data_IF_402993682866
#
_entry.id   IF_402993682866
#
_cell.length_a   1.000
_cell.length_b   1.000
_cell.length_c   1.000
_cell.angle_alpha   90.00
_cell.angle_beta   90.00
_cell.angle_gamma   90.00
#
_symmetry.space_group_name_H-M   'P 1'
#
loop_
_entity.id
_entity.type
_entity.pdbx_description
1 polymer ?
#
# COMPACT_ATOMS: atom_id res chain seq x y z
N UNK A 1 18.89 23.82 -2.91
CA UNK A 1 17.69 23.00 -3.56
C UNK A 1 17.91 21.71 -2.88
N UNK A 2 16.73 21.44 -2.91
CA UNK A 2 16.11 19.60 -2.39
C UNK A 2 15.86 18.84 -3.25
N UNK A 3 16.40 17.83 -3.04
CA UNK A 3 15.77 16.85 -4.40
C UNK A 3 14.33 16.75 -4.76
N UNK A 4 13.92 17.11 -5.93
CA UNK A 4 12.38 16.57 -6.09
C UNK A 4 11.98 18.17 -6.70
N UNK A 5 12.46 19.15 -6.44
CA UNK A 5 12.31 20.45 -6.63
C UNK A 5 12.87 20.92 -8.01
N UNK A 6 11.61 21.59 -8.87
CA UNK A 6 12.01 22.46 -10.07
C UNK A 6 12.06 23.89 -9.77
N UNK A 7 13.28 24.26 -9.83
CA UNK A 7 13.63 26.06 -9.71
C UNK A 7 12.90 27.11 -10.72
N UNK A 8 12.00 27.49 -10.24
CA UNK A 8 11.79 28.55 -11.47
C UNK A 8 12.26 29.93 -11.22
N UNK A 9 12.67 30.16 -12.26
CA UNK A 9 13.63 31.59 -12.58
C UNK A 9 13.15 32.63 -12.58
N UNK A 10 11.67 32.98 -13.03
CA UNK A 10 10.83 33.75 -12.61
C UNK A 10 10.35 34.64 -11.73
N UNK A 11 10.59 33.69 -10.76
CA UNK A 11 9.70 33.74 -9.26
C UNK A 11 11.44 33.85 -8.52
N UNK A 12 11.98 33.11 -8.20
CA UNK A 12 13.15 32.59 -8.00
C UNK A 12 12.79 31.43 -6.62
N UNK A 13 11.78 31.22 -6.85
CA UNK A 13 10.75 30.10 -5.84
C UNK A 13 11.35 28.56 -6.51
N UNK A 14 10.72 27.47 -5.44
CA UNK A 14 11.41 26.18 -5.80
C UNK A 14 9.90 25.54 -6.04
N UNK A 15 9.49 24.86 -7.14
CA UNK A 15 8.43 24.36 -7.32
C UNK A 15 8.35 22.76 -7.16
N UNK A 16 7.30 22.21 -6.36
CA UNK A 16 6.95 20.93 -5.85
C UNK A 16 5.24 20.42 -5.95
N UNK A 17 5.07 20.28 -7.30
CA UNK A 17 4.13 19.56 -8.25
C UNK A 17 2.53 20.55 -7.29
N UNK A 18 2.40 20.29 -6.18
CA UNK A 18 1.19 21.08 -5.67
C UNK A 18 1.72 22.15 -5.25
N UNK A 19 2.90 22.60 -4.51
CA UNK A 19 3.20 23.68 -3.69
C UNK A 19 4.58 24.37 -4.20
N UNK A 20 4.74 26.01 -3.74
CA UNK A 20 5.91 26.52 -3.89
C UNK A 20 6.40 26.63 -2.83
N UNK A 21 7.71 26.49 -2.63
CA UNK A 21 8.57 26.21 -1.47
C UNK A 21 9.58 27.87 -2.11
N UNK A 22 9.56 28.39 -0.93
CA UNK A 22 10.27 29.31 -0.53
C UNK A 22 11.69 28.96 -0.03
N UNK A 23 12.82 28.92 -0.30
CA UNK A 23 14.06 28.41 0.52
C UNK A 23 14.65 29.69 0.82
N UNK A 24 14.29 31.46 0.88
CA UNK A 24 14.30 32.25 1.68
C UNK A 24 13.99 32.22 3.22
N UNK A 25 12.51 32.20 2.77
CA UNK A 25 11.94 31.47 4.13
C UNK A 25 11.65 29.70 4.68
N UNK A 26 12.14 29.13 4.32
CA UNK A 26 12.09 27.82 4.74
C UNK A 26 11.18 27.05 4.49
N UNK A 27 9.78 27.40 3.52
CA UNK A 27 8.38 27.15 3.66
C UNK A 27 8.10 27.31 2.26
N UNK A 28 6.69 26.46 2.61
CA UNK A 28 5.88 26.56 1.26
C UNK A 28 5.07 27.89 1.43
N UNK A 29 4.68 28.40 0.47
CA UNK A 29 4.05 29.84 0.48
C UNK A 29 2.79 29.69 0.59
N UNK A 30 1.91 28.09 0.09
CA UNK A 30 0.56 28.00 0.13
C UNK A 30 0.35 26.81 1.57
N UNK A 31 -0.46 26.47 2.46
CA UNK A 31 -0.88 25.77 3.54
C UNK A 31 -1.04 24.29 2.30
N UNK A 32 -0.76 23.20 2.81
CA UNK A 32 -0.58 21.82 2.89
C UNK A 32 -2.46 21.54 1.97
N UNK A 33 -2.61 20.98 0.63
CA UNK A 33 -4.02 20.83 0.60
C UNK A 33 -4.49 19.85 0.82
N UNK A 34 -3.67 18.83 1.64
CA UNK A 34 -4.39 17.84 2.45
C UNK A 34 -4.29 18.44 4.10
N UNK A 35 -3.76 19.70 4.28
CA UNK A 35 -4.49 19.87 5.36
C UNK A 35 -3.72 19.52 6.70
N UNK A 36 -4.27 19.54 8.46
CA UNK A 36 -3.48 18.87 9.24
C UNK A 36 -3.23 17.67 8.99
N UNK A 37 -3.38 16.41 8.16
CA UNK A 37 -2.88 15.39 7.45
C UNK A 37 -1.64 15.43 7.42
N UNK A 38 -1.28 16.47 6.84
CA UNK A 38 0.38 17.01 6.46
C UNK A 38 1.34 17.26 7.38
N UNK A 39 0.72 17.00 8.77
CA UNK A 39 1.15 17.90 9.99
C UNK A 39 0.88 19.17 10.83
N UNK A 40 1.25 19.51 11.92
CA UNK A 40 0.66 20.31 12.81
C UNK A 40 1.40 21.70 11.83
N UNK A 41 2.46 21.72 11.12
CA UNK A 41 2.54 23.13 10.25
C UNK A 41 2.65 23.20 9.10
N UNK A 42 0.98 23.43 8.49
CA UNK A 42 0.66 22.95 7.03
C UNK A 42 1.90 24.01 5.91
N UNK A 43 2.77 24.89 6.45
CA UNK A 43 3.42 24.96 5.19
C UNK A 43 4.63 24.71 5.52
N UNK A 44 5.06 24.17 6.42
CA UNK A 44 6.62 23.18 6.52
C UNK A 44 6.55 22.47 5.36
N UNK A 45 7.83 22.34 4.75
CA UNK A 45 8.63 21.34 4.27
C UNK A 45 8.35 19.76 4.32
N UNK A 46 9.56 19.45 5.44
CA UNK A 46 9.42 18.79 6.17
C UNK A 46 9.87 18.79 7.77
N UNK A 47 9.97 17.83 8.59
CA UNK A 47 10.23 18.01 9.90
C UNK A 47 11.85 18.22 9.86
N UNK A 48 12.81 17.03 8.94
CA UNK A 48 14.27 17.62 9.22
C UNK A 48 14.88 16.92 7.76
N UNK A 49 15.16 17.68 6.90
CA UNK A 49 15.55 17.86 5.52
C UNK A 49 16.72 17.54 4.95
N UNK A 50 17.17 16.62 6.22
CA UNK A 50 18.74 15.58 6.12
C UNK A 50 17.39 14.37 6.05
N UNK A 51 16.51 13.83 6.16
CA UNK A 51 16.29 12.46 6.86
C UNK A 51 14.62 12.69 5.66
N UNK A 52 14.36 13.70 5.19
CA UNK A 52 13.22 13.41 4.41
C UNK A 52 13.27 14.42 3.51
N UNK A 53 12.49 14.29 2.62
CA UNK A 53 12.02 15.07 1.29
C UNK A 53 10.77 14.87 1.01
N UNK A 54 9.76 16.35 0.56
CA UNK A 54 8.16 16.27 0.29
C UNK A 54 8.45 15.87 -1.55
N UNK A 55 8.39 14.82 -2.44
CA UNK A 55 8.56 15.45 -4.05
C UNK A 55 7.13 15.70 -4.12
N UNK A 56 6.24 15.41 -3.35
CA UNK A 56 5.34 15.85 -3.80
C UNK A 56 4.67 17.12 -3.89
N UNK A 57 4.88 17.59 -2.82
CA UNK A 57 4.53 18.49 -1.96
C UNK A 57 3.16 18.60 -1.20
N UNK A 58 3.59 17.06 -0.75
CA UNK A 58 2.37 16.64 0.50
C UNK A 58 2.87 16.31 1.58
N UNK A 59 2.40 16.15 2.66
CA UNK A 59 3.74 16.48 4.37
C UNK A 59 3.32 14.89 4.40
N UNK A 60 3.47 14.11 3.78
CA UNK A 60 3.66 12.40 4.36
C UNK A 60 4.32 11.75 3.65
N UNK A 61 5.07 11.42 2.88
CA UNK A 61 5.89 11.04 1.90
C UNK A 61 6.05 9.77 2.15
N UNK A 62 5.46 8.44 1.55
CA UNK A 62 5.33 7.18 1.39
C UNK A 62 6.88 6.24 2.34
N UNK A 63 7.46 7.05 2.78
CA UNK A 63 8.86 6.91 3.22
C UNK A 63 8.59 6.86 4.75
N UNK A 64 7.47 7.42 5.50
CA UNK A 64 6.98 6.52 6.79
C UNK A 64 6.50 5.58 7.03
N UNK A 65 5.80 5.25 6.39
CA UNK A 65 5.13 3.71 6.37
C UNK A 65 6.17 2.64 5.88
N UNK A 66 7.13 2.83 4.92
CA UNK A 66 8.05 2.02 4.40
C UNK A 66 9.09 2.09 5.53
N UNK A 67 9.71 3.35 6.37
CA UNK A 67 10.18 3.39 7.21
C UNK A 67 10.31 2.64 8.52
N UNK A 68 8.65 2.77 9.04
CA UNK A 68 8.16 1.63 9.85
C UNK A 68 8.69 -0.10 9.73
N UNK A 69 7.97 -0.68 8.46
CA UNK A 69 8.34 -1.51 7.78
C UNK A 69 9.54 -2.19 8.35
N UNK A 70 10.44 -1.08 7.67
CA UNK A 70 11.40 -1.09 7.30
C UNK A 70 12.23 -1.96 8.70
N UNK A 71 11.56 -1.05 9.53
CA UNK A 71 11.93 -1.10 11.43
C UNK A 71 11.29 -2.57 11.86
N UNK A 72 10.15 -2.86 11.22
CA UNK A 72 9.40 -3.90 11.84
C UNK A 72 10.44 -5.46 10.96
N UNK A 73 10.80 -5.20 10.03
CA UNK A 73 11.91 -6.30 9.45
C UNK A 73 13.01 -6.55 10.29
N UNK A 74 14.11 -5.28 10.32
CA UNK A 74 14.83 -5.63 11.20
C UNK A 74 14.85 -6.32 12.30
N UNK A 75 13.92 -5.95 13.33
CA UNK A 75 13.77 -6.60 14.64
C UNK A 75 13.29 -7.74 14.55
N UNK A 76 12.93 -8.66 13.32
CA UNK A 76 12.46 -10.00 13.61
C UNK A 76 13.76 -10.06 12.14
N UNK A 77 15.17 -9.65 12.04
CA UNK A 77 16.50 -10.57 12.61
C UNK A 77 16.45 -10.21 10.72
N UNK A 78 15.90 -9.39 9.75
CA UNK A 78 16.20 -9.46 8.27
C UNK A 78 17.48 -9.00 8.19
N UNK A 79 18.16 -9.04 7.18
CA UNK A 79 19.73 -7.81 6.93
C UNK A 79 19.04 -6.94 6.46
N UNK A 80 19.72 -5.61 6.82
CA UNK A 80 19.74 -4.01 6.35
C UNK A 80 18.95 -3.95 4.47
N UNK A 81 19.58 -5.28 4.02
CA UNK A 81 19.40 -5.17 2.24
C UNK A 81 17.96 -5.80 2.43
N UNK A 82 17.67 -6.68 3.09
CA UNK A 82 16.37 -7.98 3.03
C UNK A 82 15.37 -6.59 3.52
N UNK A 83 15.35 -6.42 4.27
CA UNK A 83 14.67 -5.15 4.80
C UNK A 83 14.34 -4.17 4.23
N UNK A 84 15.29 -3.75 3.16
CA UNK A 84 15.49 -2.56 2.45
C UNK A 84 14.34 -2.61 1.32
N UNK A 85 14.33 -3.92 0.62
CA UNK A 85 14.09 -4.83 -0.31
C UNK A 85 12.08 -5.19 -0.33
N UNK A 86 12.10 -5.69 1.37
CA UNK A 86 10.56 -5.61 1.74
C UNK A 86 9.87 -4.48 2.23
N UNK A 87 11.04 -3.53 2.67
CA UNK A 87 10.16 -2.27 2.93
C UNK A 87 9.33 -1.71 1.60
N UNK A 88 9.54 -2.06 0.25
CA UNK A 88 8.99 -1.12 -0.59
C UNK A 88 7.22 -1.27 -1.00
N UNK A 89 7.22 -0.49 -1.76
CA UNK A 89 5.69 -0.66 -1.92
C UNK A 89 4.78 0.11 -1.41
N UNK A 90 3.58 -0.07 -1.89
CA UNK A 90 2.83 1.14 -1.11
C UNK A 90 2.29 0.91 0.03
N UNK A 91 1.32 1.55 1.39
CA UNK A 91 0.54 0.98 2.37
C UNK A 91 -0.51 1.23 2.50
N UNK A 92 -1.61 -0.25 1.65
CA UNK A 92 -2.56 -0.45 1.86
C UNK A 92 -3.45 -0.01 2.75
N UNK A 93 -4.36 0.53 2.69
CA UNK A 93 -5.96 0.93 3.99
C UNK A 93 -5.88 -0.47 4.63
N UNK A 94 -5.72 -0.42 5.77
CA UNK A 94 -6.12 -1.61 6.96
C UNK A 94 -7.86 -1.14 7.07
N UNK A 95 -8.61 -2.41 6.89
CA UNK A 95 -10.05 -2.40 7.14
C UNK A 95 -10.17 -2.89 8.92
N UNK A 96 -11.07 -2.26 9.71
CA UNK A 96 -11.59 -3.29 10.64
C UNK A 96 -12.60 -4.04 10.59
N UNK A 97 -11.96 -5.79 11.26
CA UNK A 97 -12.65 -7.14 11.21
C UNK A 97 -14.28 -6.50 11.35
N UNK A 98 -15.20 -7.19 10.78
CA UNK A 98 -16.75 -6.83 10.74
C UNK A 98 -17.15 -5.93 9.89
N UNK A 99 -16.21 -4.85 9.31
CA UNK A 99 -16.77 -4.08 8.59
C UNK A 99 -16.88 -3.62 7.23
N UNK A 100 -16.76 -5.35 6.61
CA UNK A 100 -16.82 -5.45 5.23
C UNK A 100 -18.73 -6.05 4.95
N UNK A 101 -19.43 -6.22 4.64
CA UNK A 101 -21.03 -6.55 4.02
C UNK A 101 -20.53 -8.08 4.76
N UNK A 102 -22.02 -8.49 5.37
CA UNK A 102 -21.40 -10.04 6.23
C UNK A 102 -21.59 -10.72 5.23
N UNK A 103 -22.19 -11.08 4.02
CA UNK A 103 -22.12 -12.53 3.09
C UNK A 103 -20.71 -11.93 2.33
N UNK A 104 -19.91 -10.93 2.30
CA UNK A 104 -18.63 -10.73 2.08
C UNK A 104 -17.50 -11.41 2.96
N UNK A 105 -18.22 -11.02 4.22
CA UNK A 105 -16.89 -11.55 5.08
C UNK A 105 -17.32 -12.43 5.24
N UNK A 106 -18.08 -13.42 5.66
CA UNK A 106 -17.98 -14.83 5.20
C UNK A 106 -17.63 -15.51 4.46
N UNK A 107 -17.60 -14.85 2.86
CA UNK A 107 -17.10 -15.53 1.98
C UNK A 107 -15.34 -15.41 1.88
N UNK A 108 -14.79 -14.17 2.92
CA UNK A 108 -13.43 -14.52 3.37
C UNK A 108 -12.75 -15.49 4.17
N UNK A 109 -13.86 -15.34 5.03
CA UNK A 109 -13.54 -15.99 6.36
C UNK A 109 -13.43 -17.69 5.65
N UNK A 110 -14.64 -18.47 5.45
CA UNK A 110 -14.23 -19.36 4.47
C UNK A 110 -12.72 -19.31 3.64
N UNK A 111 -12.60 -18.88 2.85
CA UNK A 111 -11.26 -18.60 2.02
C UNK A 111 -10.18 -18.72 2.64
N UNK A 112 -10.54 -18.05 4.21
CA UNK A 112 -9.11 -17.77 4.76
C UNK A 112 -8.91 -19.30 5.55
N UNK A 113 -10.37 -19.73 6.26
CA UNK A 113 -10.47 -20.81 6.45
C UNK A 113 -9.05 -22.29 5.63
N UNK A 114 -9.77 -22.36 4.53
CA UNK A 114 -9.18 -23.15 3.77
C UNK A 114 -7.80 -23.19 3.66
N UNK A 115 -7.20 -22.15 3.51
CA UNK A 115 -5.52 -21.42 3.38
C UNK A 115 -5.18 -21.82 5.02
N UNK A 116 -5.46 -21.63 5.71
CA UNK A 116 -5.45 -21.99 7.52
C UNK A 116 -4.99 -23.68 7.38
N UNK A 117 -6.34 -24.56 7.16
CA UNK A 117 -6.28 -25.41 6.99
C UNK A 117 -5.21 -25.80 5.82
N UNK A 118 -4.53 -25.64 5.00
CA UNK A 118 -3.69 -26.18 3.72
C UNK A 118 -4.22 -26.67 2.77
N UNK A 119 -5.71 -26.63 3.25
CA UNK A 119 -6.33 -27.35 1.55
C UNK A 119 -7.02 -26.73 0.72
N UNK A 120 -8.11 -26.70 -0.28
CA UNK A 120 -8.80 -25.86 -1.33
C UNK A 120 -10.45 -26.05 -1.71
N UNK A 121 -10.88 -25.12 -1.75
CA UNK A 121 -12.64 -25.33 -2.18
C UNK A 121 -12.46 -26.02 -3.54
N UNK A 122 -13.20 -26.98 -3.65
CA UNK A 122 -14.17 -27.73 -5.06
C UNK A 122 -14.53 -26.66 -6.06
N UNK A 123 -14.66 -26.91 -6.72
CA UNK A 123 -15.55 -26.19 -8.29
C UNK A 123 -14.49 -24.93 -8.68
N UNK A 124 -14.97 -24.11 -8.98
CA UNK A 124 -14.17 -22.77 -9.67
C UNK A 124 -13.63 -21.86 -8.86
N UNK A 125 -13.61 -21.71 -7.66
CA UNK A 125 -12.95 -21.43 -6.40
C UNK A 125 -11.43 -22.25 -6.48
N UNK A 126 -11.26 -23.45 -6.68
CA UNK A 126 -10.00 -24.04 -6.03
C UNK A 126 -8.99 -23.91 -6.97
N UNK A 127 -9.98 -23.99 -8.47
CA UNK A 127 -8.75 -23.13 -9.92
C UNK A 127 -7.75 -22.01 -9.55
N UNK A 128 -6.39 -22.33 -9.98
CA UNK A 128 -5.27 -21.30 -9.56
C UNK A 128 -5.34 -21.18 -7.77
N UNK A 129 -5.58 -21.95 -7.11
CA UNK A 129 -5.46 -21.69 -5.86
C UNK A 129 -3.86 -21.62 -5.26
N UNK A 130 -3.51 -20.85 -4.50
CA UNK A 130 -2.36 -20.37 -4.17
C UNK A 130 -1.18 -19.72 -5.28
N UNK A 131 -1.64 -19.33 -6.28
CA UNK A 131 -0.55 -18.90 -7.32
C UNK A 131 -0.10 -18.03 -7.21
N UNK A 132 1.01 -17.64 -7.71
CA UNK A 132 1.86 -16.23 -7.28
C UNK A 132 1.14 -15.01 -8.22
N UNK A 133 0.83 -14.41 -6.90
CA UNK A 133 0.55 -12.53 -7.19
C UNK A 133 1.33 -12.18 -7.52
N UNK A 134 1.73 -11.30 -8.68
CA UNK A 134 2.99 -10.67 -8.90
C UNK A 134 2.73 -9.31 -8.36
N UNK A 135 2.23 -8.72 -8.25
CA UNK A 135 2.09 -7.12 -7.45
C UNK A 135 2.82 -6.44 -8.23
N UNK A 136 2.33 -6.60 -10.06
CA UNK A 136 3.05 -5.89 -11.06
C UNK A 136 2.88 -4.10 -10.48
N UNK A 137 2.44 -3.91 -10.05
CA UNK A 137 1.52 -2.53 -9.83
C UNK A 137 2.34 -1.94 -8.31
N UNK A 138 3.08 -2.79 -7.39
CA UNK A 138 3.53 -2.83 -6.03
C UNK A 138 2.47 -2.20 -5.31
N UNK A 139 1.29 -2.15 -5.45
CA UNK A 139 0.27 -1.69 -4.44
C UNK A 139 -0.42 -2.74 -3.23
N UNK A 140 0.33 -3.67 -3.20
CA UNK A 140 1.11 -4.53 -1.68
C UNK A 140 2.55 -3.90 -1.38
N UNK A 141 2.88 -4.31 -0.17
CA UNK A 141 4.79 -4.36 0.36
C UNK A 141 5.38 -5.21 -0.24
N UNK A 142 6.46 -5.05 -0.33
CA UNK A 142 7.42 -5.85 -0.67
C UNK A 142 7.65 -5.81 -2.80
N UNK A 143 8.24 -6.95 -2.91
CA UNK A 143 8.71 -7.28 -4.11
C UNK A 143 7.78 -7.16 -4.80
N UNK A 144 8.01 -7.01 -6.22
CA UNK A 144 6.98 -7.28 -7.34
C UNK A 144 7.82 -8.26 -8.48
N UNK A 145 6.85 -8.61 -9.29
CA UNK A 145 7.32 -9.69 -10.59
C UNK A 145 7.59 -11.09 -10.13
N UNK A 146 9.01 -11.24 -10.53
CA UNK A 146 9.28 -12.45 -9.87
C UNK A 146 10.30 -12.49 -8.82
N UNK A 147 9.94 -11.50 -8.43
CA UNK A 147 10.19 -11.19 -6.73
C UNK A 147 8.91 -11.07 -5.72
N UNK A 148 8.01 -11.41 -6.06
CA UNK A 148 6.66 -10.96 -5.41
C UNK A 148 6.22 -12.48 -4.27
N UNK A 149 6.42 -11.59 -3.20
CA UNK A 149 6.19 -12.95 -1.97
C UNK A 149 4.70 -13.55 -1.97
N UNK A 150 4.00 -12.97 -2.87
CA UNK A 150 2.30 -12.91 -2.94
C UNK A 150 2.05 -14.40 -3.37
N UNK A 151 1.16 -14.48 -2.71
CA UNK A 151 -0.30 -15.69 -3.08
C UNK A 151 -1.48 -15.82 -3.25
N UNK A 152 -2.21 -15.99 -4.66
CA UNK A 152 -3.68 -15.43 -4.74
C UNK A 152 -4.20 -16.58 -4.49
N UNK A 153 -5.93 -15.82 -3.55
CA UNK A 153 -6.78 -16.72 -3.39
C UNK A 153 -7.70 -16.30 -3.91
N UNK A 154 -9.24 -17.02 -4.44
CA UNK A 154 -10.45 -17.15 -5.00
C UNK A 154 -11.51 -16.95 -4.17
N UNK A 155 -12.11 -15.73 -3.46
CA UNK A 155 -13.48 -15.73 -2.68
C UNK A 155 -14.45 -15.75 -3.46
N UNK A 156 -15.52 -15.97 -2.69
CA UNK A 156 -17.13 -16.58 -3.36
C UNK A 156 -17.37 -15.16 -3.73
N UNK A 157 -17.67 -15.12 -5.13
CA UNK A 157 -18.48 -13.41 -5.91
C UNK A 157 -19.85 -13.50 -4.94
N UNK A 158 -20.35 -14.17 -4.74
CA UNK A 158 -21.98 -14.11 -3.75
C UNK A 158 -22.65 -14.27 -5.16
N UNK A 159 -24.37 -14.56 -4.65
CA UNK A 159 -25.04 -14.71 -5.33
C UNK A 159 -25.44 -13.69 -7.16
N UNK A 160 -25.33 -14.64 -8.02
CA UNK A 160 -25.84 -13.95 -9.31
C UNK A 160 -24.57 -13.76 -10.05
N UNK A 161 -23.33 -14.21 -9.68
CA UNK A 161 -22.08 -13.86 -10.53
C UNK A 161 -21.52 -15.40 -10.36
N UNK A 162 -21.39 -15.85 -12.30
CA UNK A 162 -20.85 -16.85 -12.65
C UNK A 162 -19.49 -16.68 -12.34
N UNK A 163 -18.87 -18.01 -12.57
CA UNK A 163 -17.54 -18.21 -12.37
C UNK A 163 -16.62 -17.81 -11.30
N UNK A 164 -15.75 -17.21 -10.48
CA UNK A 164 -14.78 -17.33 -9.56
C UNK A 164 -14.77 -15.59 -9.09
N UNK A 165 -15.46 -14.27 -9.95
CA UNK A 165 -15.92 -13.11 -10.13
C UNK A 165 -14.48 -12.49 -9.24
N UNK A 166 -14.98 -11.34 -9.15
CA UNK A 166 -13.47 -10.03 -8.92
C UNK A 166 -12.81 -10.42 -7.62
N UNK A 167 -13.56 -10.95 -6.51
CA UNK A 167 -12.81 -11.08 -5.28
C UNK A 167 -11.73 -12.10 -5.04
N UNK A 168 -10.81 -11.15 -4.41
CA UNK A 168 -9.51 -12.44 -4.16
C UNK A 168 -8.78 -11.98 -2.91
N UNK A 169 -8.36 -12.84 -2.39
CA UNK A 169 -7.25 -12.87 -1.13
C UNK A 169 -6.04 -12.95 -1.68
N UNK A 170 -5.44 -12.28 -1.02
CA UNK A 170 -3.62 -12.49 -1.27
C UNK A 170 -2.84 -12.62 -0.12
N UNK A 171 -2.11 -13.21 0.21
CA UNK A 171 -1.36 -13.21 1.20
C UNK A 171 0.22 -13.69 1.43
N UNK A 172 1.13 -12.68 2.14
CA UNK A 172 2.41 -12.61 1.62
C UNK A 172 2.97 -13.80 2.29
N UNK A 173 3.71 -14.94 1.83
CA UNK A 173 4.16 -16.17 1.95
C UNK A 173 5.27 -15.53 3.50
N UNK A 174 5.84 -14.57 3.52
CA UNK A 174 7.23 -15.07 4.30
C UNK A 174 6.73 -13.87 5.54
N UNK A 175 5.45 -13.56 5.58
CA UNK A 175 4.82 -12.51 6.88
C UNK A 175 3.66 -13.12 7.45
N UNK A 176 3.21 -13.60 6.37
CA UNK A 176 1.11 -13.93 6.92
C UNK A 176 0.39 -12.77 6.41
N UNK A 177 0.83 -11.59 6.24
CA UNK A 177 0.19 -10.61 5.97
C UNK A 177 -0.86 -10.90 4.64
N UNK A 178 -2.29 -10.75 5.18
CA UNK A 178 -3.16 -10.73 4.22
C UNK A 178 -3.65 -9.47 4.17
N UNK A 179 -4.74 -9.65 2.55
CA UNK A 179 -4.83 -8.48 1.85
C UNK A 179 -5.63 -8.77 1.21
N UNK A 180 -7.09 -8.25 0.63
CA UNK A 180 -8.31 -8.24 0.48
C UNK A 180 -8.25 -7.30 -0.80
N UNK A 181 -9.20 -7.73 -1.91
CA UNK A 181 -9.80 -7.01 -3.61
C UNK A 181 -10.56 -7.29 -3.21
N UNK A 182 -11.92 -6.42 -3.66
CA UNK A 182 -12.93 -6.80 -4.19
C UNK A 182 -13.33 -6.44 -5.62
N UNK A 183 -12.28 -5.42 -6.52
CA UNK A 183 -12.18 -4.90 -7.40
C UNK A 183 -11.14 -5.91 -8.40
N UNK A 184 -11.21 -6.69 -8.49
CA UNK A 184 -10.17 -7.64 -9.54
C UNK A 184 -9.03 -6.69 -9.76
N UNK A 185 -8.27 -6.28 -8.54
CA UNK A 185 -6.88 -5.57 -8.36
C UNK A 185 -6.44 -3.99 -9.04
N UNK A 186 -7.56 -3.70 -8.63
CA UNK A 186 -7.94 -2.06 -9.01
C UNK A 186 -8.23 -2.00 -10.36
N UNK A 187 -9.33 -2.83 -11.32
CA UNK A 187 -9.60 -2.58 -12.68
C UNK A 187 -11.07 -2.01 -12.17
N UNK A 188 -11.65 -1.60 -10.74
CA UNK A 188 -12.97 -0.79 -10.57
C UNK A 188 -12.87 -0.25 -9.61
N UNK A 189 -11.71 0.32 -8.98
CA UNK A 189 -12.18 0.91 -7.92
C UNK A 189 -10.41 1.72 -7.61
N UNK A 190 -10.37 2.54 -5.95
CA UNK A 190 -9.37 3.02 -4.84
C UNK A 190 -10.14 2.41 -3.33
N UNK A 191 -9.83 1.73 -2.54
CA UNK A 191 -8.15 1.48 -2.56
C UNK A 191 -8.74 -0.18 -3.61
N UNK A 192 -7.58 -0.52 -3.76
CA UNK A 192 -7.32 -1.64 -4.62
C UNK A 192 -7.42 -2.94 -3.94
N UNK A 193 -6.91 -2.49 -2.74
CA UNK A 193 -6.59 -3.66 -1.44
C UNK A 193 -6.81 -3.15 -0.01
N UNK A 194 -7.10 -3.85 0.38
CA UNK A 194 -7.29 -3.33 2.34
C UNK A 194 -6.57 -4.88 2.67
N UNK A 195 -5.71 -4.17 4.12
CA UNK A 195 -5.28 -4.98 5.05
C UNK A 195 -6.33 -5.46 5.85
N UNK A 196 -6.50 -7.12 6.18
CA UNK A 196 -7.20 -7.92 6.71
C UNK A 196 -6.33 -8.70 7.85
N UNK A 197 -5.55 -8.80 8.25
CA UNK A 197 -4.47 -9.51 9.00
C UNK A 197 -3.00 -9.30 8.86
#
# INVERSE_FOLDING_TARGET
RYQGQLYDAETGLYYNRHRYYDAESGQYLSPDPIGLYGGIRPQSYVSNPLEFCDPLGLARSVCQARYERYKDYRSQGYSAEEAAKLSKGANPATITPGSLPAAEEAAVNRTLGHIDNGDKPAGALGKKWGTTFKNHQGELPGGSGANSPYREYRVDPGPGVSGAGARRVVVNSNTGETYYTWTHYGDSGNPSFVRIR
#
